data_IF_914304349603
#
_entry.id   IF_914304349603
#
_cell.length_a   1.000
_cell.length_b   1.000
_cell.length_c   1.000
_cell.angle_alpha   90.00
_cell.angle_beta   90.00
_cell.angle_gamma   90.00
#
_symmetry.space_group_name_H-M   'P 1'
#
loop_
_entity.id
_entity.type
_entity.pdbx_description
1 polymer ?
#
# COMPACT_ATOMS: atom_id res chain seq x y z
N UNK A 1 -27.78 -3.91 26.53
CA UNK A 1 -26.71 -4.03 26.54
C UNK A 1 -25.55 -2.81 25.99
N UNK A 2 -24.46 -3.17 25.81
CA UNK A 2 -23.52 -1.84 24.95
C UNK A 2 -23.81 -1.69 23.74
N UNK A 3 -24.45 -2.69 23.03
CA UNK A 3 -25.55 -2.31 21.88
C UNK A 3 -26.13 -1.00 22.02
N UNK A 4 -26.94 -0.91 22.73
CA UNK A 4 -28.07 -0.09 22.84
C UNK A 4 -27.75 1.38 23.92
N UNK A 5 -26.43 1.66 23.92
CA UNK A 5 -25.70 2.58 24.58
C UNK A 5 -25.80 3.73 23.49
N UNK A 6 -26.31 5.08 23.30
CA UNK A 6 -26.14 6.36 22.81
C UNK A 6 -25.30 6.17 21.57
N UNK A 7 -24.07 6.31 22.03
CA UNK A 7 -22.80 6.03 21.08
C UNK A 7 -22.99 5.03 20.14
N UNK A 8 -23.51 3.76 20.63
CA UNK A 8 -23.08 2.76 19.45
C UNK A 8 -24.59 2.85 18.40
N UNK A 9 -25.78 3.47 19.18
CA UNK A 9 -27.11 3.55 18.29
C UNK A 9 -27.10 5.14 17.19
N UNK A 10 -26.10 5.58 17.47
CA UNK A 10 -26.03 6.94 17.38
C UNK A 10 -24.89 7.66 16.20
N UNK A 11 -23.79 6.62 16.62
CA UNK A 11 -22.51 7.18 15.56
C UNK A 11 -23.07 6.84 14.26
N UNK A 12 -22.53 7.52 13.31
CA UNK A 12 -21.96 6.84 11.95
C UNK A 12 -21.33 6.23 11.92
N UNK A 13 -21.37 4.48 11.23
CA UNK A 13 -20.55 3.61 11.33
C UNK A 13 -19.15 3.68 11.05
N UNK A 14 -18.23 3.78 12.03
CA UNK A 14 -16.42 4.48 11.90
C UNK A 14 -15.98 2.94 11.36
N UNK A 15 -16.36 1.72 11.56
CA UNK A 15 -16.00 0.68 10.80
C UNK A 15 -16.29 0.18 9.42
N UNK A 16 -17.27 1.21 8.95
CA UNK A 16 -17.75 0.66 7.45
C UNK A 16 -16.50 1.71 6.19
N UNK A 17 -15.66 0.55 5.89
CA UNK A 17 -14.99 1.39 4.87
C UNK A 17 -15.28 0.99 3.39
N UNK A 18 -15.06 2.29 3.36
CA UNK A 18 -15.39 2.78 1.81
C UNK A 18 -14.38 2.04 0.60
N UNK A 19 -14.78 0.88 0.12
CA UNK A 19 -13.78 0.15 -0.65
C UNK A 19 -13.20 0.86 -2.27
N UNK A 20 -12.63 1.15 -2.36
CA UNK A 20 -12.16 1.86 -3.39
C UNK A 20 -11.56 0.79 -4.73
N UNK A 21 -11.81 1.94 -5.51
CA UNK A 21 -10.98 0.71 -6.90
C UNK A 21 -9.42 0.26 -6.22
N UNK A 22 -9.42 -1.27 -6.84
CA UNK A 22 -7.85 -1.87 -6.92
C UNK A 22 -6.78 -0.99 -7.38
N UNK A 23 -5.70 -1.35 -6.21
CA UNK A 23 -4.94 -0.74 -6.76
C UNK A 23 -4.03 -1.72 -7.63
N UNK A 24 -3.10 -0.55 -8.75
CA UNK A 24 -2.33 -1.85 -9.92
C UNK A 24 -1.54 -2.83 -8.78
N UNK A 25 -0.72 -2.34 -7.64
CA UNK A 25 0.53 -2.76 -6.98
C UNK A 25 0.24 -2.93 -5.45
N UNK A 26 0.55 -3.75 -4.77
CA UNK A 26 -0.05 -3.84 -3.41
C UNK A 26 1.23 -3.85 -2.82
N UNK A 27 1.65 -3.07 -1.47
CA UNK A 27 2.77 -3.13 -0.17
C UNK A 27 2.11 -3.33 0.65
N UNK A 28 3.17 -4.28 1.17
CA UNK A 28 2.85 -4.74 2.77
C UNK A 28 3.36 -3.63 3.56
N UNK A 29 2.64 -3.08 4.34
CA UNK A 29 2.86 -2.16 5.76
C UNK A 29 3.32 -2.25 6.84
N UNK A 30 3.47 -3.42 6.93
CA UNK A 30 4.26 -3.85 8.58
C UNK A 30 4.75 -4.84 8.10
N UNK A 31 6.06 -5.15 8.79
CA UNK A 31 6.89 -6.55 9.40
C UNK A 31 7.74 -6.04 9.47
N UNK A 32 8.65 -7.38 9.69
CA UNK A 32 9.71 -7.82 10.74
C UNK A 32 10.91 -7.81 9.50
N UNK A 33 10.50 -7.78 8.08
CA UNK A 33 11.42 -7.57 6.94
C UNK A 33 11.19 -6.58 5.74
N UNK A 34 12.22 -6.15 5.00
CA UNK A 34 11.69 -5.24 3.81
C UNK A 34 10.47 -5.57 3.32
N UNK A 35 9.61 -4.14 3.10
CA UNK A 35 8.36 -4.40 2.33
C UNK A 35 8.08 -5.26 1.31
N UNK A 36 7.30 -6.00 1.07
CA UNK A 36 6.88 -6.84 -0.07
C UNK A 36 5.95 -5.73 -1.45
N UNK A 37 6.10 -5.83 -2.55
CA UNK A 37 5.67 -5.22 -3.45
C UNK A 37 5.00 -6.03 -4.31
N UNK A 38 4.11 -6.42 -5.35
CA UNK A 38 3.29 -7.24 -5.66
C UNK A 38 2.72 -6.60 -6.57
N UNK A 39 2.38 -6.74 -7.86
CA UNK A 39 1.38 -6.54 -8.92
C UNK A 39 0.31 -6.99 -8.57
N UNK A 40 -0.73 -6.45 -8.44
CA UNK A 40 -2.43 -7.04 -8.27
C UNK A 40 -3.55 -7.43 -9.77
N UNK A 41 -2.74 -8.20 -9.91
CA UNK A 41 -3.13 -9.13 -11.22
C UNK A 41 -4.80 -9.48 -11.16
N UNK A 42 -4.89 -9.86 -10.01
CA UNK A 42 -6.21 -10.59 -10.09
C UNK A 42 -7.87 -9.35 -9.38
N UNK A 43 -6.96 -7.56 -9.08
CA UNK A 43 -7.93 -6.86 -9.02
C UNK A 43 -8.52 -6.74 -7.27
N UNK A 44 -7.46 -7.57 -6.59
CA UNK A 44 -8.23 -7.69 -5.11
C UNK A 44 -8.57 -6.26 -5.08
N UNK A 45 -8.75 -6.17 -3.80
CA UNK A 45 -9.34 -4.75 -2.92
C UNK A 45 -8.71 -5.19 -2.07
N UNK A 46 -7.80 -4.19 -1.54
CA UNK A 46 -7.41 -3.94 0.16
C UNK A 46 -8.19 -4.00 0.92
N UNK A 47 -8.27 -4.20 2.17
CA UNK A 47 -8.51 -3.36 3.26
C UNK A 47 -7.47 -3.05 4.28
N UNK A 48 -7.52 -2.94 5.51
CA UNK A 48 -6.23 -2.17 5.95
C UNK A 48 -5.14 -3.48 6.47
N UNK A 49 -4.98 -4.10 5.49
CA UNK A 49 -3.72 -4.97 5.61
C UNK A 49 -2.71 -4.54 4.90
N UNK A 50 -2.95 -4.17 3.89
CA UNK A 50 -1.59 -3.46 2.48
C UNK A 50 -1.93 -2.11 2.38
N UNK A 51 -0.84 -1.45 2.09
CA UNK A 51 -1.23 -0.56 0.91
C UNK A 51 -1.18 -0.93 -0.66
N UNK A 52 -2.08 0.25 -1.13
CA UNK A 52 -2.47 -0.02 -2.33
C UNK A 52 -1.21 1.67 -3.15
N UNK A 53 -0.51 0.87 -3.97
CA UNK A 53 0.09 1.52 -5.28
C UNK A 53 -0.76 2.18 -6.26
N UNK A 54 -1.34 3.57 -6.11
CA UNK A 54 -2.07 3.79 -7.69
C UNK A 54 -0.67 4.78 -8.09
N UNK A 55 -0.66 4.66 -9.33
CA UNK A 55 0.31 6.12 -10.25
C UNK A 55 -1.24 7.04 -10.33
N UNK A 56 -0.29 8.00 -10.25
CA UNK A 56 -1.27 8.97 -10.60
C UNK A 56 -1.44 9.26 -12.47
N UNK A 57 -1.02 8.52 -13.06
CA UNK A 57 -1.38 8.38 -14.46
C UNK A 57 -1.61 7.04 -15.22
N UNK A 58 -2.08 6.12 -15.48
CA UNK A 58 -2.35 4.73 -15.99
C UNK A 58 -0.54 4.47 -16.77
N UNK A 59 -0.16 3.57 -16.01
CA UNK A 59 1.06 2.76 -16.83
C UNK A 59 0.65 1.41 -17.08
N UNK A 60 1.81 1.33 -17.83
CA UNK A 60 1.66 -0.16 -18.41
C UNK A 60 1.74 -1.51 -17.82
N UNK A 61 1.67 -2.66 -18.19
CA UNK A 61 1.52 -3.85 -17.30
C UNK A 61 3.47 -4.25 -17.14
N UNK A 62 4.04 -3.60 -18.34
CA UNK A 62 5.59 -4.03 -17.83
C UNK A 62 6.29 -2.88 -17.08
N UNK A 63 5.70 -1.64 -17.18
CA UNK A 63 5.92 -0.74 -16.16
C UNK A 63 5.72 -1.26 -14.96
N UNK A 64 4.86 -1.63 -14.86
CA UNK A 64 4.28 -2.07 -13.21
C UNK A 64 5.18 -3.43 -12.59
N UNK A 65 5.45 -4.01 -13.35
CA UNK A 65 6.53 -5.35 -13.29
C UNK A 65 7.52 -4.98 -13.13
N UNK A 66 8.50 -4.12 -13.87
CA UNK A 66 9.98 -3.28 -13.46
C UNK A 66 9.85 -2.82 -12.33
N UNK A 67 8.84 -1.75 -11.98
CA UNK A 67 8.64 -1.17 -11.06
C UNK A 67 8.75 -1.69 -9.60
N UNK A 68 7.88 -3.37 -9.58
CA UNK A 68 7.81 -4.18 -8.77
C UNK A 68 9.12 -4.51 -8.26
N UNK A 69 10.04 -5.00 -9.30
CA UNK A 69 11.28 -5.62 -9.34
C UNK A 69 12.01 -4.75 -8.76
N UNK A 70 12.19 -3.49 -9.04
CA UNK A 70 13.37 -2.38 -8.64
C UNK A 70 12.81 -2.15 -7.36
N UNK A 71 11.03 -1.80 -6.59
CA UNK A 71 11.40 -1.75 -5.33
C UNK A 71 11.52 -2.88 -4.11
N UNK A 72 11.39 -4.18 -4.44
CA UNK A 72 11.38 -5.06 -3.81
C UNK A 72 13.37 -5.27 -4.01
N UNK A 73 14.15 -4.77 -4.73
CA UNK A 73 15.26 -4.65 -4.45
C UNK A 73 16.00 -4.05 -3.96
N UNK A 74 15.25 -2.70 -3.74
CA UNK A 74 16.12 -1.43 -3.28
C UNK A 74 15.07 -1.01 -2.06
N UNK A 75 13.97 -1.37 -1.91
CA UNK A 75 13.26 -0.64 -0.32
C UNK A 75 13.75 -1.55 0.80
N UNK A 76 13.89 -0.51 1.63
CA UNK A 76 15.09 -1.61 3.12
C UNK A 76 13.98 -0.91 4.31
N UNK A 77 13.89 -1.92 5.15
CA UNK A 77 13.33 -1.86 6.78
C UNK A 77 13.36 -0.37 7.48
N UNK A 78 14.37 0.25 6.67
CA UNK A 78 14.73 1.70 7.58
C UNK A 78 14.19 2.84 7.05
N UNK A 79 13.61 2.38 5.96
CA UNK A 79 12.72 3.48 4.99
C UNK A 79 11.32 3.63 6.14
N UNK A 80 10.77 3.24 6.60
CA UNK A 80 9.53 2.98 7.62
C UNK A 80 10.06 3.12 9.04
N UNK A 81 8.83 3.36 9.70
CA UNK A 81 8.77 3.69 11.13
C UNK A 81 9.21 2.53 12.18
N UNK A 82 10.08 2.42 12.51
CA UNK A 82 10.15 0.77 13.85
C UNK A 82 9.42 1.43 15.51
N UNK A 83 8.99 0.08 15.22
CA UNK A 83 8.19 0.07 16.57
C UNK A 83 8.94 -0.85 17.54
N UNK A 84 8.12 -1.30 18.58
CA UNK A 84 8.45 -2.10 19.66
C UNK A 84 8.46 -3.41 18.73
N UNK A 85 9.70 -4.14 19.32
CA UNK A 85 10.21 -5.80 18.73
C UNK A 85 10.28 -5.65 17.12
N UNK A 86 11.33 -4.84 16.75
CA UNK A 86 11.95 -4.56 15.33
C UNK A 86 10.43 -5.04 14.53
N UNK A 87 9.39 -4.07 14.65
CA UNK A 87 8.45 -4.49 13.99
C UNK A 87 8.69 -3.01 12.96
N UNK A 88 8.66 -3.11 11.51
CA UNK A 88 8.49 -1.50 10.74
C UNK A 88 7.32 -1.37 10.51
N UNK A 89 7.02 -0.45 10.59
CA UNK A 89 5.42 0.01 9.62
C UNK A 89 5.94 0.91 8.34
N UNK A 90 4.90 0.85 7.51
CA UNK A 90 5.15 2.04 6.38
C UNK A 90 4.04 2.78 6.52
N UNK A 91 4.37 4.10 6.54
CA UNK A 91 2.73 4.79 7.03
C UNK A 91 2.46 5.32 5.36
N UNK A 92 1.58 5.72 5.01
CA UNK A 92 1.57 6.50 3.47
C UNK A 92 2.12 7.14 3.28
N UNK A 93 2.92 8.09 3.97
CA UNK A 93 3.87 9.33 3.89
C UNK A 93 5.40 8.22 3.66
N UNK A 94 5.56 7.45 4.45
CA UNK A 94 6.94 6.84 4.31
C UNK A 94 6.93 6.13 2.92
N UNK A 95 5.57 5.46 2.35
CA UNK A 95 5.68 4.69 1.36
C UNK A 95 5.58 5.72 0.06
N UNK A 96 4.84 6.86 -0.02
CA UNK A 96 5.08 8.21 -0.93
C UNK A 96 6.72 8.67 -1.03
N UNK A 97 7.47 8.86 0.01
CA UNK A 97 8.81 9.19 0.15
C UNK A 97 9.73 8.25 -0.55
N UNK A 98 9.41 6.89 -0.80
CA UNK A 98 10.50 5.95 -1.45
C UNK A 98 11.29 7.06 -2.80
N UNK A 99 12.14 7.20 -2.89
CA UNK A 99 12.49 7.60 -4.21
C UNK A 99 12.79 6.57 -5.10
N UNK A 100 12.31 6.57 -6.57
CA UNK A 100 12.68 6.70 -7.93
C UNK A 100 13.83 6.73 -8.38
N UNK A 101 14.59 6.09 -9.29
CA UNK A 101 15.70 6.28 -9.99
C UNK A 101 15.28 7.03 -11.32
N UNK A 102 15.85 8.03 -11.83
CA UNK A 102 15.65 8.76 -12.39
C UNK A 102 15.68 8.39 -13.77
N UNK A 103 16.12 7.22 -14.38
CA UNK A 103 16.44 6.06 -15.47
C UNK A 103 15.47 4.96 -15.54
N UNK A 104 14.21 4.85 -14.70
CA UNK A 104 13.17 4.37 -14.49
C UNK A 104 12.20 4.27 -16.05
N UNK A 105 12.39 3.43 -16.52
CA UNK A 105 11.70 4.07 -18.00
C UNK A 105 10.04 3.48 -17.88
N UNK A 106 9.41 3.97 -17.52
CA UNK A 106 7.88 4.06 -17.48
C UNK A 106 6.90 4.58 -18.76
N UNK A 107 6.62 3.48 -19.18
CA UNK A 107 5.81 3.61 -20.63
C UNK A 107 3.81 3.75 -19.78
N UNK A 108 3.33 4.51 -19.89
CA UNK A 108 2.00 4.86 -20.14
C UNK A 108 1.24 3.82 -20.59
N UNK A 109 -0.20 3.41 -19.99
CA UNK A 109 -0.45 2.71 -20.76
C UNK A 109 -1.14 2.74 -22.17
N UNK A 110 -1.71 1.72 -22.78
CA UNK A 110 -2.29 2.07 -24.05
C UNK A 110 -3.93 1.97 -24.18
#
# INVERSE_FOLDING_TARGET
GAADSYIATHRKPWWKVGLKSPPPIMMSYMGRRPPSFARNACGARIINIAHGLTPLRPISIRSQDQLVAWLNENVRVTAGRTYGGGMVKFEPGDAMGIPLPHDITIFEAA
#
